data_IF_670483570352
#
_entry.id   IF_670483570352
#
_cell.length_a   1.000
_cell.length_b   1.000
_cell.length_c   1.000
_cell.angle_alpha   90.00
_cell.angle_beta   90.00
_cell.angle_gamma   90.00
#
_symmetry.space_group_name_H-M   'P 1'
#
loop_
_entity.id
_entity.type
_entity.pdbx_description
1 polymer ?
#
# COMPACT_ATOMS: atom_id res chain seq x y z
N UNK A 1 9.61 3.23 23.21
CA UNK A 1 9.72 4.61 22.82
C UNK A 1 8.25 5.21 23.21
N UNK A 2 7.77 5.86 23.90
CA UNK A 2 6.91 6.44 24.23
C UNK A 2 5.66 7.28 22.63
N UNK A 3 4.83 7.23 23.12
CA UNK A 3 3.72 7.92 21.79
C UNK A 3 4.43 9.40 21.93
N UNK A 4 5.09 10.29 23.06
CA UNK A 4 5.90 11.38 22.63
C UNK A 4 6.73 11.70 21.62
N UNK A 5 7.52 10.26 21.54
CA UNK A 5 8.54 10.29 20.23
C UNK A 5 8.11 10.08 18.89
N UNK A 6 7.10 9.26 18.44
CA UNK A 6 6.33 9.19 17.48
C UNK A 6 5.88 10.58 17.16
N UNK A 7 5.08 11.41 18.24
CA UNK A 7 4.40 12.68 17.78
C UNK A 7 5.75 13.87 17.43
N UNK A 8 6.96 13.66 17.96
CA UNK A 8 8.26 14.81 17.78
C UNK A 8 8.68 14.18 16.39
N UNK A 9 8.84 12.62 15.48
CA UNK A 9 9.11 12.68 14.27
C UNK A 9 7.38 13.16 13.43
N UNK A 10 6.91 12.84 13.34
CA UNK A 10 5.19 13.57 12.92
C UNK A 10 5.43 15.24 12.78
N UNK A 11 6.40 15.93 13.62
CA UNK A 11 6.35 17.44 13.91
C UNK A 11 7.23 17.92 12.76
N UNK A 12 9.04 16.86 13.11
CA UNK A 12 10.46 17.43 13.04
C UNK A 12 10.89 16.85 11.79
N UNK A 13 10.65 15.79 11.73
CA UNK A 13 11.80 14.82 10.42
C UNK A 13 11.23 13.32 10.43
N UNK A 14 10.11 13.41 9.93
CA UNK A 14 10.02 11.97 8.90
C UNK A 14 10.89 11.19 8.86
N UNK A 15 10.98 10.21 9.07
CA UNK A 15 12.28 9.05 8.68
C UNK A 15 11.46 7.58 8.28
N UNK A 16 10.86 7.97 7.20
CA UNK A 16 9.55 6.42 6.80
C UNK A 16 9.92 5.02 7.41
N UNK A 17 11.29 4.87 7.52
CA UNK A 17 11.69 3.58 8.03
C UNK A 17 11.70 3.29 9.50
N UNK A 18 12.04 4.66 10.37
CA UNK A 18 12.55 4.34 11.62
C UNK A 18 10.75 4.90 12.15
N UNK A 19 9.91 5.35 11.83
CA UNK A 19 8.84 5.72 12.12
C UNK A 19 7.70 4.41 11.82
N UNK A 20 8.20 3.35 11.09
CA UNK A 20 7.03 2.79 11.02
C UNK A 20 7.68 1.41 11.73
N UNK A 21 9.07 1.38 11.67
CA UNK A 21 9.02 0.26 12.74
C UNK A 21 9.26 0.84 14.25
N UNK A 22 9.24 1.86 14.60
CA UNK A 22 8.80 2.05 15.84
C UNK A 22 7.10 1.68 16.27
N UNK A 23 6.32 2.51 15.05
CA UNK A 23 5.06 1.67 15.19
C UNK A 23 4.66 0.83 15.33
N UNK A 24 5.34 -0.23 14.45
CA UNK A 24 4.76 -1.90 14.39
C UNK A 24 5.47 -2.46 15.70
N UNK A 25 6.81 -1.98 15.94
CA UNK A 25 6.96 -2.93 17.17
C UNK A 25 6.79 -2.27 18.24
N UNK A 26 5.20 -1.35 18.07
CA UNK A 26 4.41 -0.90 19.42
C UNK A 26 3.52 -1.74 19.48
N UNK A 27 2.55 -1.86 18.48
CA UNK A 27 1.00 -2.34 18.00
C UNK A 27 1.30 -3.10 16.06
N UNK A 28 1.58 -4.34 16.52
CA UNK A 28 1.27 -5.09 15.58
C UNK A 28 -0.33 -5.69 14.93
N UNK A 29 -0.52 -4.81 15.43
CA UNK A 29 -2.39 -4.89 14.70
C UNK A 29 -2.87 -4.17 14.03
N UNK A 30 -4.15 -4.06 13.85
CA UNK A 30 -4.96 -2.96 13.21
C UNK A 30 -4.81 -1.31 13.75
N UNK A 31 -4.22 -1.15 14.90
CA UNK A 31 -4.22 0.05 15.61
C UNK A 31 -2.69 0.77 15.39
N UNK A 32 -1.63 -0.37 14.99
CA UNK A 32 -0.57 0.43 14.07
C UNK A 32 -0.48 0.53 12.47
N UNK A 33 -1.27 0.04 11.66
CA UNK A 33 -1.31 0.46 10.27
C UNK A 33 -2.55 1.17 10.12
N UNK A 34 -3.69 1.44 10.71
CA UNK A 34 -5.07 1.79 10.38
C UNK A 34 -5.32 3.67 10.75
N UNK A 35 -6.40 3.61 11.08
CA UNK A 35 -6.71 5.78 11.87
C UNK A 35 -6.54 5.13 13.19
N UNK A 36 -4.82 6.00 13.30
CA UNK A 36 -4.86 6.74 14.60
C UNK A 36 -6.02 6.81 15.47
N UNK A 37 -6.37 6.59 16.53
CA UNK A 37 -6.78 6.99 17.75
C UNK A 37 -8.32 6.23 17.77
N UNK A 38 -8.21 5.26 16.41
CA UNK A 38 -9.74 4.69 17.09
C UNK A 38 -9.31 2.91 17.52
N UNK A 39 -10.05 2.46 17.98
CA UNK A 39 -9.78 0.95 18.78
C UNK A 39 -9.35 -0.07 17.61
N UNK A 40 -8.93 -1.12 17.92
CA UNK A 40 -9.23 -2.15 17.40
C UNK A 40 -9.96 -3.10 16.43
N UNK A 41 -11.16 -2.74 17.67
CA UNK A 41 -12.70 -2.88 16.26
C UNK A 41 -12.96 -1.93 15.51
N UNK A 42 -12.93 -0.93 16.30
CA UNK A 42 -13.43 0.02 15.07
C UNK A 42 -12.54 -0.04 13.76
N UNK A 43 -11.03 -0.54 13.70
CA UNK A 43 -10.05 -0.33 12.68
C UNK A 43 -10.50 -1.72 11.91
N UNK A 44 -10.83 -2.70 12.96
CA UNK A 44 -11.42 -4.02 11.99
C UNK A 44 -12.38 -3.80 10.85
N UNK A 45 -13.74 -3.19 11.85
CA UNK A 45 -14.63 -2.69 10.73
C UNK A 45 -14.31 -2.02 9.92
N UNK A 46 -13.56 -1.18 10.13
CA UNK A 46 -12.82 -0.54 8.69
C UNK A 46 -12.42 -0.96 7.80
N UNK A 47 -11.41 -1.91 8.21
CA UNK A 47 -10.77 -2.99 7.19
C UNK A 47 -11.54 -3.76 6.58
N UNK A 48 -12.68 -4.22 7.07
CA UNK A 48 -13.76 -5.37 6.62
C UNK A 48 -14.54 -4.38 5.26
N UNK A 49 -14.97 -3.20 5.50
CA UNK A 49 -15.47 -2.33 4.68
C UNK A 49 -14.48 -2.07 3.22
N UNK A 50 -13.59 -1.84 3.50
CA UNK A 50 -12.20 -1.69 2.45
C UNK A 50 -12.08 -3.35 1.67
N UNK A 51 -12.36 -4.24 2.70
CA UNK A 51 -12.05 -5.63 1.77
C UNK A 51 -13.20 -5.68 0.90
N UNK A 52 -14.72 -5.53 1.06
CA UNK A 52 -15.52 -5.42 0.49
C UNK A 52 -15.42 -4.45 -0.91
N UNK A 53 -14.90 -3.56 -0.38
CA UNK A 53 -15.53 -2.55 -1.84
C UNK A 53 -14.03 -3.40 -2.24
N UNK A 54 -12.85 -3.60 -1.82
CA UNK A 54 -11.47 -4.05 -3.00
C UNK A 54 -12.32 -5.37 -4.10
N UNK A 55 -12.88 -6.31 -3.34
CA UNK A 55 -13.59 -7.40 -3.93
C UNK A 55 -14.62 -6.97 -4.77
N UNK A 56 -15.67 -6.23 -4.30
CA UNK A 56 -16.40 -5.86 -5.85
C UNK A 56 -15.50 -5.23 -6.66
N UNK A 57 -14.66 -4.19 -6.37
CA UNK A 57 -13.52 -3.98 -7.96
C UNK A 57 -12.98 -4.79 -8.52
N UNK A 58 -12.43 -6.00 -7.39
CA UNK A 58 -11.62 -7.26 -8.40
C UNK A 58 -12.74 -8.06 -9.07
N UNK A 59 -13.82 -8.34 -8.97
CA UNK A 59 -15.25 -8.46 -9.48
C UNK A 59 -15.27 -8.05 -10.85
N UNK A 60 -15.75 -6.63 -10.49
CA UNK A 60 -16.03 -5.20 -11.72
C UNK A 60 -14.47 -5.66 -12.78
N UNK A 61 -13.83 -5.32 -12.68
CA UNK A 61 -12.57 -5.74 -13.78
C UNK A 61 -12.06 -6.92 -13.98
N UNK A 62 -12.78 -7.93 -13.09
CA UNK A 62 -12.34 -9.55 -13.74
C UNK A 62 -10.59 -9.71 -13.59
N UNK A 63 -10.52 -9.13 -12.51
CA UNK A 63 -9.24 -9.84 -11.50
C UNK A 63 -9.51 -10.89 -10.92
N UNK A 64 -9.20 -11.81 -11.26
CA UNK A 64 -9.15 -13.40 -11.18
C UNK A 64 -7.71 -13.28 -10.37
N UNK A 65 -7.74 -13.76 -8.62
CA UNK A 65 -6.68 -14.56 -7.79
C UNK A 65 -6.71 -15.36 -7.97
N UNK A 66 -5.46 -16.54 -7.92
CA UNK A 66 -5.88 -18.34 -7.85
C UNK A 66 -4.19 -18.44 -7.31
N UNK A 67 -4.01 -19.59 -7.06
CA UNK A 67 -2.53 -20.26 -7.31
C UNK A 67 -1.44 -20.10 -8.05
N UNK A 68 -1.71 -19.63 -9.20
CA UNK A 68 -0.75 -19.43 -10.20
C UNK A 68 -0.67 -17.91 -10.37
N UNK A 69 -1.26 -16.88 -9.59
CA UNK A 69 -1.37 -15.94 -9.46
C UNK A 69 -0.04 -15.14 -8.72
N UNK A 70 0.94 -14.41 -9.56
CA UNK A 70 1.78 -13.91 -8.85
C UNK A 70 1.97 -12.81 -8.68
N UNK A 71 1.90 -12.39 -7.24
CA UNK A 71 1.45 -11.27 -6.34
C UNK A 71 2.72 -10.51 -5.92
N UNK A 72 2.66 -9.16 -6.37
CA UNK A 72 3.85 -8.00 -5.50
C UNK A 72 2.56 -6.87 -4.70
N UNK A 73 2.79 -7.23 -3.38
CA UNK A 73 2.11 -6.19 -2.10
C UNK A 73 3.25 -5.58 -1.53
N UNK A 74 3.45 -4.52 -2.18
CA UNK A 74 4.14 -2.76 -1.40
C UNK A 74 3.25 -2.46 0.12
N UNK A 75 3.74 -2.71 1.14
CA UNK A 75 3.93 -2.24 2.51
C UNK A 75 2.06 -3.47 3.28
N UNK A 76 3.55 -4.69 3.07
CA UNK A 76 2.78 -5.45 3.79
C UNK A 76 2.15 -5.31 5.24
N UNK A 77 2.95 -4.32 6.61
CA UNK A 77 2.26 -3.58 7.12
C UNK A 77 2.37 -5.16 8.76
N UNK A 78 0.69 -5.01 8.95
CA UNK A 78 0.82 -6.27 10.09
C UNK A 78 0.57 -7.48 8.91
N UNK A 79 0.02 -7.90 7.65
CA UNK A 79 -0.20 -8.51 6.84
C UNK A 79 -1.54 -8.59 6.46
N UNK A 80 -2.59 -7.98 6.74
CA UNK A 80 -4.12 -7.76 6.20
C UNK A 80 -4.30 -8.35 5.39
N UNK A 81 -3.52 -7.53 4.08
CA UNK A 81 -4.05 -7.73 2.78
C UNK A 81 -3.00 -9.07 2.46
N UNK A 82 -2.43 -9.38 2.67
CA UNK A 82 -1.27 -10.93 2.76
C UNK A 82 -2.21 -12.06 3.21
N UNK A 83 -2.95 -12.24 4.07
CA UNK A 83 -3.76 -12.94 4.82
C UNK A 83 -4.86 -13.02 3.78
N UNK A 84 -5.34 -12.06 2.98
CA UNK A 84 -6.39 -11.68 2.22
C UNK A 84 -6.04 -11.88 1.04
N UNK A 85 -4.98 -12.26 0.38
CA UNK A 85 -4.69 -12.86 -0.38
C UNK A 85 -4.13 -14.17 -0.60
N UNK A 86 -3.31 -14.65 0.54
CA UNK A 86 -3.37 -15.94 0.50
C UNK A 86 -5.26 -16.81 1.08
N UNK A 87 -6.11 -16.20 1.65
CA UNK A 87 -7.61 -16.73 1.52
C UNK A 87 -8.04 -17.04 0.36
N UNK A 88 -7.40 -16.19 -0.60
CA UNK A 88 -8.10 -16.29 -2.59
C UNK A 88 -7.33 -17.34 -2.99
N UNK A 89 -6.42 -18.34 -2.17
CA UNK A 89 -5.72 -19.17 -2.85
C UNK A 89 -4.46 -18.85 -3.81
N UNK A 90 -3.46 -17.72 -3.54
CA UNK A 90 -2.95 -16.75 -3.62
C UNK A 90 -1.40 -18.14 -3.11
N UNK A 91 -0.56 -18.66 -4.29
CA UNK A 91 0.39 -18.88 -3.54
C UNK A 91 2.38 -18.40 -4.30
N UNK A 92 2.45 -17.61 -4.87
CA UNK A 92 3.34 -17.08 -5.34
C UNK A 92 2.98 -15.64 -4.95
N UNK A 93 3.66 -15.25 -3.98
CA UNK A 93 3.67 -13.84 -3.25
C UNK A 93 4.99 -13.78 -2.95
N UNK A 94 5.05 -12.37 -3.47
CA UNK A 94 5.93 -11.09 -2.71
C UNK A 94 5.61 -10.06 -2.06
N UNK A 95 5.72 -10.25 -0.49
CA UNK A 95 5.56 -8.45 -0.22
C UNK A 95 6.80 -8.52 0.47
N UNK A 96 6.62 -6.37 0.39
CA UNK A 96 7.71 -5.93 0.69
C UNK A 96 6.78 -4.72 1.74
N UNK A 97 7.73 -4.66 2.92
CA UNK A 97 7.86 -3.58 3.79
C UNK A 97 9.07 -2.89 4.01
N UNK A 98 9.29 -1.37 4.57
CA UNK A 98 9.84 -0.53 4.99
C UNK A 98 10.51 -0.90 6.48
N UNK A 99 9.77 -1.71 7.43
CA UNK A 99 9.94 -1.97 8.78
C UNK A 99 10.39 -3.33 8.66
N UNK A 100 11.32 -3.28 9.52
CA UNK A 100 11.98 -4.36 9.41
C UNK A 100 11.16 -5.83 10.59
N UNK A 101 10.47 -5.01 11.00
CA UNK A 101 9.58 -6.19 12.45
C UNK A 101 8.17 -6.51 11.69
N UNK A 102 8.09 -5.96 10.31
CA UNK A 102 6.54 -6.38 9.43
C UNK A 102 7.54 -7.61 8.60
N UNK A 103 8.47 -7.73 8.07
CA UNK A 103 9.18 -8.39 7.69
C UNK A 103 9.30 -9.86 8.41
N UNK A 104 10.36 -9.53 9.35
CA UNK A 104 10.34 -10.46 10.43
C UNK A 104 9.45 -11.48 11.05
N UNK A 105 8.32 -10.75 11.36
CA UNK A 105 6.91 -11.27 12.07
C UNK A 105 6.09 -11.86 10.52
N UNK A 106 6.22 -11.15 9.19
CA UNK A 106 5.43 -11.87 8.76
C UNK A 106 5.86 -12.89 7.51
N UNK A 107 7.40 -13.18 7.20
CA UNK A 107 8.23 -14.26 7.24
C UNK A 107 8.18 -15.29 8.30
N UNK A 108 7.76 -15.48 9.84
CA UNK A 108 7.94 -16.83 10.30
C UNK A 108 6.33 -16.95 9.95
N UNK A 109 5.45 -16.31 9.91
CA UNK A 109 3.92 -16.44 10.11
C UNK A 109 3.39 -17.30 8.24
N UNK A 110 4.11 -16.85 7.94
CA UNK A 110 3.75 -16.92 6.15
C UNK A 110 5.15 -17.72 5.87
N UNK A 111 6.05 -19.39 5.81
CA UNK A 111 6.97 -19.46 5.29
C UNK A 111 6.94 -20.11 4.14
N UNK A 112 5.88 -19.63 3.23
CA UNK A 112 5.83 -20.28 1.80
C UNK A 112 6.22 -18.99 1.31
N UNK A 113 5.93 -17.76 1.81
CA UNK A 113 5.97 -16.75 0.97
C UNK A 113 7.12 -16.01 1.32
N UNK A 114 7.69 -14.80 0.16
CA UNK A 114 8.90 -13.95 0.27
C UNK A 114 8.60 -12.89 0.92
N UNK A 115 8.96 -12.43 1.56
CA UNK A 115 9.27 -10.68 2.23
C UNK A 115 10.35 -10.25 1.89
N UNK A 116 10.35 -8.90 1.82
CA UNK A 116 11.53 -7.75 1.15
C UNK A 116 11.58 -6.84 1.74
N UNK A 117 12.64 -6.49 2.87
CA UNK A 117 13.27 -5.41 3.58
C UNK A 117 13.17 -4.43 2.43
N UNK A 118 12.69 -3.27 2.75
CA UNK A 118 13.33 -1.81 2.12
C UNK A 118 12.05 -1.08 1.38
N UNK A 119 13.28 -0.05 0.81
CA UNK A 119 12.01 1.48 0.49
C UNK A 119 11.68 0.92 -1.03
N UNK A 120 10.23 0.57 -1.61
CA UNK A 120 9.96 0.00 -2.77
C UNK A 120 10.70 0.90 -4.18
N UNK A 121 11.08 2.06 -4.12
CA UNK A 121 11.75 2.39 -5.21
C UNK A 121 12.79 2.26 -5.11
N UNK A 122 13.94 1.18 -3.84
CA UNK A 122 15.32 0.89 -4.13
C UNK A 122 15.77 -0.78 -4.18
N UNK A 123 14.35 -1.28 -3.96
CA UNK A 123 14.79 -2.53 -3.61
C UNK A 123 14.76 -3.08 -5.26
N UNK A 124 15.47 -3.72 -5.17
CA UNK A 124 15.59 -5.02 -6.56
C UNK A 124 14.55 -5.91 -6.66
N UNK A 125 13.62 -5.33 -7.98
CA UNK A 125 12.34 -6.36 -8.66
C UNK A 125 12.57 -6.98 -9.88
N UNK A 126 12.56 -8.57 -9.88
CA UNK A 126 12.76 -8.60 -11.28
C UNK A 126 11.67 -8.21 -12.24
N UNK A 127 11.95 -7.68 -13.16
CA UNK A 127 10.84 -7.33 -14.68
C UNK A 127 10.14 -8.19 -15.06
N UNK A 128 8.73 -7.73 -15.28
CA UNK A 128 7.48 -7.70 -15.66
C UNK A 128 7.51 -9.73 -15.39
N UNK A 129 7.58 -9.90 -14.04
CA UNK A 129 7.54 -11.13 -13.04
C UNK A 129 6.28 -11.38 -12.57
N UNK A 130 5.51 -10.19 -12.19
CA UNK A 130 4.48 -9.92 -11.40
C UNK A 130 3.18 -9.81 -12.39
N UNK A 131 1.91 -10.61 -12.04
CA UNK A 131 0.66 -10.64 -12.66
C UNK A 131 -0.30 -9.27 -11.96
N UNK A 132 -0.05 -9.39 -10.63
CA UNK A 132 -0.42 -8.40 -9.78
C UNK A 132 0.40 -7.67 -9.11
N UNK A 133 0.32 -6.38 -9.06
CA UNK A 133 0.98 -5.38 -7.96
C UNK A 133 -0.28 -4.54 -7.28
N UNK A 134 0.36 -5.14 -5.87
CA UNK A 134 -1.01 -4.69 -4.61
C UNK A 134 -0.17 -3.70 -3.83
N UNK A 135 -1.01 -2.33 -3.73
CA UNK A 135 -0.36 -1.35 -2.94
C UNK A 135 -1.33 -0.37 -2.29
N UNK A 136 -1.62 -1.15 -1.07
CA UNK A 136 -3.22 -0.22 -0.51
C UNK A 136 -2.69 0.26 0.57
N UNK A 137 -3.14 1.63 0.94
CA UNK A 137 -2.31 3.09 1.54
C UNK A 137 -1.06 2.83 2.14
N UNK A 138 -0.51 3.46 0.90
CA UNK A 138 1.11 3.36 1.34
C UNK A 138 1.53 4.29 0.43
N UNK A 139 0.56 5.03 -0.67
CA UNK A 139 1.36 5.83 -1.61
C UNK A 139 1.44 7.45 -0.73
N UNK A 140 0.25 7.61 0.02
CA UNK A 140 0.28 8.82 0.86
C UNK A 140 1.50 8.77 1.54
N UNK A 141 2.12 7.66 2.61
CA UNK A 141 3.52 7.73 3.14
C UNK A 141 4.72 8.16 2.38
N UNK A 142 5.11 7.94 1.15
CA UNK A 142 6.02 8.06 0.27
C UNK A 142 5.75 10.00 -0.02
N UNK A 143 6.57 10.68 0.98
CA UNK A 143 6.18 12.18 1.04
C UNK A 143 7.06 12.92 -0.41
N UNK A 144 8.27 12.28 -0.16
CA UNK A 144 9.16 12.74 -1.25
C UNK A 144 8.79 12.41 -2.56
N UNK A 145 8.37 13.53 -3.55
CA UNK A 145 8.06 13.09 -4.99
C UNK A 145 9.23 12.40 -5.90
N UNK A 146 10.27 12.29 -5.78
CA UNK A 146 11.29 11.13 -6.50
C UNK A 146 11.33 10.23 -6.00
N UNK A 147 10.95 9.97 -4.72
CA UNK A 147 10.82 8.64 -4.13
C UNK A 147 9.81 8.04 -4.47
N UNK A 148 8.48 9.27 -4.73
CA UNK A 148 7.27 8.13 -4.93
C UNK A 148 7.58 7.65 -6.57
N UNK A 149 8.10 8.49 -7.21
CA UNK A 149 7.94 8.24 -8.94
C UNK A 149 8.65 7.02 -8.79
N UNK A 150 10.06 6.72 -8.10
CA UNK A 150 10.57 5.94 -8.26
C UNK A 150 10.04 4.40 -7.79
N UNK A 151 9.02 4.49 -6.41
CA UNK A 151 7.99 3.31 -6.10
C UNK A 151 7.07 3.01 -6.91
N UNK A 152 6.39 4.21 -7.41
CA UNK A 152 5.54 3.58 -8.64
C UNK A 152 6.28 2.92 -9.95
N UNK A 153 7.13 3.74 -10.48
CA UNK A 153 8.30 3.05 -11.58
C UNK A 153 8.64 1.84 -11.31
N UNK A 154 9.21 1.25 -10.30
CA UNK A 154 9.93 0.09 -9.78
C UNK A 154 8.66 -0.84 -9.60
N UNK A 155 7.49 -0.51 -9.24
CA UNK A 155 6.26 -1.82 -9.48
C UNK A 155 5.81 -1.90 -10.78
N UNK A 156 5.39 -0.91 -11.31
CA UNK A 156 4.94 -0.73 -12.88
C UNK A 156 5.91 -1.67 -13.70
N UNK A 157 7.73 -2.13 -14.10
CA UNK A 157 8.35 -2.50 -14.21
C UNK A 157 8.07 -3.33 -14.25
N UNK A 158 8.10 -4.19 -13.13
CA UNK A 158 8.14 -5.43 -12.51
C UNK A 158 6.56 -6.29 -12.99
N UNK A 159 5.29 -5.28 -12.72
CA UNK A 159 4.71 -5.87 -13.56
C UNK A 159 4.73 -6.62 -14.92
N UNK A 160 4.34 -7.76 -15.16
CA UNK A 160 3.90 -8.21 -16.95
C UNK A 160 3.40 -7.71 -17.60
N UNK A 161 3.17 -7.33 -19.33
CA UNK A 161 2.40 -6.79 -20.14
C UNK A 161 1.10 -7.69 -19.78
N UNK A 162 -0.37 -7.28 -19.58
CA UNK A 162 -1.39 -7.37 -19.33
C UNK A 162 -1.27 -7.71 -17.27
N UNK A 163 -0.70 -7.38 -16.65
CA UNK A 163 -0.63 -7.36 -15.20
C UNK A 163 -1.82 -6.19 -15.01
N UNK A 164 -2.36 -6.68 -13.73
CA UNK A 164 -2.99 -5.47 -12.95
C UNK A 164 -2.32 -4.85 -11.79
N UNK A 165 -2.88 -3.78 -11.26
CA UNK A 165 -1.83 -2.68 -10.46
C UNK A 165 -3.74 -2.11 -10.02
N UNK A 166 -3.31 -3.14 -8.34
CA UNK A 166 -4.58 -2.29 -7.48
C UNK A 166 -3.39 -1.36 -6.93
N UNK A 167 -4.23 -0.18 -6.28
CA UNK A 167 -3.27 0.65 -5.89
C UNK A 167 -4.33 1.89 -5.46
N UNK A 168 -4.38 2.26 -4.30
CA UNK A 168 -4.94 3.50 -3.39
C UNK A 168 -4.37 4.96 -3.68
N UNK A 169 -4.77 5.91 -4.12
CA UNK A 169 -4.40 7.21 -3.72
C UNK A 169 -5.22 8.26 -3.00
N UNK A 170 -4.84 9.26 -3.02
CA UNK A 170 -5.87 10.35 -2.27
C UNK A 170 -5.38 11.79 -2.66
N UNK A 171 -6.72 12.01 -3.44
CA UNK A 171 -6.74 12.71 -4.50
C UNK A 171 -7.18 14.43 -3.03
N UNK A 172 -6.32 15.55 -3.51
CA UNK A 172 -6.66 16.85 -2.80
C UNK A 172 -8.38 16.92 -3.62
N UNK A 173 -8.29 17.23 -4.16
CA UNK A 173 -9.39 18.00 -5.00
C UNK A 173 -10.43 17.54 -4.47
N UNK A 174 -10.71 15.74 -3.64
CA UNK A 174 -12.39 15.69 -3.38
C UNK A 174 -12.18 15.51 -1.89
N UNK A 175 -11.20 16.18 -0.76
CA UNK A 175 -10.55 15.88 0.49
C UNK A 175 -10.19 17.70 0.92
N UNK A 176 -11.33 17.85 0.80
CA UNK A 176 -11.49 19.63 1.50
C UNK A 176 -10.91 19.60 3.19
N UNK A 177 -11.24 18.45 3.48
CA UNK A 177 -10.45 18.33 5.12
C UNK A 177 -9.17 17.96 5.25
N UNK A 178 -8.65 17.71 3.96
CA UNK A 178 -6.75 17.62 3.94
C UNK A 178 -6.23 19.08 3.79
N UNK A 179 -6.61 19.52 3.33
CA UNK A 179 -6.28 20.96 2.67
C UNK A 179 -5.81 21.67 4.01
N UNK A 180 -6.44 21.74 4.98
CA UNK A 180 -6.33 22.43 6.29
C UNK A 180 -5.37 21.77 6.89
N UNK A 181 -5.39 20.23 7.40
CA UNK A 181 -4.69 19.29 8.32
C UNK A 181 -3.15 19.05 7.84
N UNK A 182 -2.82 19.40 6.12
CA UNK A 182 -1.36 19.35 5.78
C UNK A 182 -0.41 20.04 6.25
N UNK A 183 -0.50 20.97 5.92
CA UNK A 183 -0.03 22.12 6.92
C UNK A 183 1.25 21.96 8.17
N UNK A 184 0.68 20.99 8.61
CA UNK A 184 1.64 20.17 10.05
C UNK A 184 1.27 18.81 9.79
N UNK A 185 1.07 18.21 8.68
CA UNK A 185 1.16 16.59 8.66
C UNK A 185 2.30 16.09 7.38
N UNK A 186 3.11 16.26 7.97
CA UNK A 186 4.93 15.51 7.61
C UNK A 186 4.64 14.66 7.10
N UNK A 187 4.13 13.54 7.41
CA UNK A 187 4.39 11.76 7.39
C UNK A 187 3.08 11.64 5.92
N UNK A 188 2.59 12.81 5.80
CA UNK A 188 1.55 12.07 4.77
C UNK A 188 1.43 13.13 3.61
N UNK A 189 1.48 12.77 2.37
CA UNK A 189 1.31 13.88 1.08
C UNK A 189 0.00 12.98 0.36
N UNK A 190 -0.79 13.70 -0.04
CA UNK A 190 -1.83 13.58 -0.79
C UNK A 190 -1.03 13.49 -2.42
N UNK A 191 -1.73 12.47 -3.14
CA UNK A 191 -1.66 12.65 -4.95
C UNK A 191 -2.33 12.13 -5.57
N UNK A 192 -3.51 13.48 -6.71
CA UNK A 192 -4.09 12.80 -7.59
C UNK A 192 -3.63 11.80 -8.06
N UNK A 193 -4.54 10.98 -9.28
CA UNK A 193 -4.74 9.95 -9.90
C UNK A 193 -3.23 10.82 -11.35
N UNK A 194 -3.32 11.94 -11.68
CA UNK A 194 -2.66 12.54 -12.28
C UNK A 194 -0.76 12.03 -12.03
N UNK A 195 -0.67 12.04 -10.92
CA UNK A 195 0.85 11.34 -10.72
C UNK A 195 1.15 10.08 -10.93
N UNK A 196 0.27 9.35 -10.63
CA UNK A 196 0.09 8.30 -11.30
C UNK A 196 0.00 8.26 -12.95
N UNK A 197 -0.91 8.31 -13.45
CA UNK A 197 -0.50 8.35 -14.98
C UNK A 197 0.83 9.08 -15.96
N UNK A 198 1.52 9.55 -14.57
CA UNK A 198 2.62 10.04 -15.26
C UNK A 198 3.90 9.02 -15.86
N UNK A 199 3.41 7.80 -14.41
CA UNK A 199 4.34 6.68 -14.86
C UNK A 199 3.82 5.18 -15.77
N UNK A 200 2.34 5.56 -15.58
CA UNK A 200 1.82 4.31 -16.24
C UNK A 200 1.53 4.65 -17.82
N UNK A 201 1.94 5.73 -18.13
CA UNK A 201 1.75 6.10 -20.09
C UNK A 201 0.90 5.86 -20.16
N UNK A 202 0.32 6.20 -21.55
CA UNK A 202 -0.83 6.71 -22.11
C UNK A 202 -1.51 5.21 -22.81
N UNK A 203 -1.04 4.53 -22.92
CA UNK A 203 -1.57 3.21 -23.46
C UNK A 203 -2.18 2.28 -21.78
N UNK A 204 -1.79 2.91 -20.78
CA UNK A 204 -2.41 1.85 -19.63
C UNK A 204 -3.71 2.49 -19.56
N UNK A 205 -4.57 1.06 -19.72
CA UNK A 205 -6.10 1.23 -19.16
C UNK A 205 -6.79 1.15 -17.58
N UNK A 206 -6.85 2.66 -17.07
CA UNK A 206 -7.53 2.68 -15.96
C UNK A 206 -8.49 2.55 -15.69
N UNK A 207 -8.83 2.20 -14.65
CA UNK A 207 -10.48 2.42 -14.58
C UNK A 207 -11.05 3.48 -13.72
N UNK A 208 -12.60 3.41 -13.62
CA UNK A 208 -12.99 4.48 -12.49
C UNK A 208 -12.45 4.13 -11.04
N UNK A 209 -12.22 5.37 -10.56
CA UNK A 209 -11.77 5.59 -8.99
C UNK A 209 -13.17 5.40 -8.17
N UNK A 210 -12.92 4.05 -7.14
CA UNK A 210 -13.58 3.95 -6.46
C UNK A 210 -13.51 4.46 -5.40
N UNK A 211 -14.58 5.45 -4.81
CA UNK A 211 -14.53 5.75 -3.29
C UNK A 211 -13.71 4.45 -2.21
N UNK A 212 -12.81 4.81 -1.18
CA UNK A 212 -12.20 3.84 -0.57
C UNK A 212 -11.87 4.90 0.83
N UNK A 213 -12.67 4.89 1.13
CA UNK A 213 -12.87 5.78 2.88
C UNK A 213 -12.37 7.05 2.46
N UNK A 214 -11.47 7.44 3.04
CA UNK A 214 -11.54 9.17 2.54
C UNK A 214 -10.08 9.38 1.38
N UNK A 215 -9.97 8.02 1.09
CA UNK A 215 -9.13 7.62 -0.52
C UNK A 215 -10.03 7.24 -1.79
N UNK A 216 -9.83 7.25 -2.50
CA UNK A 216 -9.77 6.22 -3.82
C UNK A 216 -9.07 5.18 -3.98
N UNK A 217 -10.13 3.78 -4.42
CA UNK A 217 -9.22 2.80 -4.91
C UNK A 217 -9.23 2.74 -6.51
N UNK A 218 -7.77 2.53 -7.23
CA UNK A 218 -8.02 2.27 -8.36
C UNK A 218 -7.44 0.77 -9.25
N UNK A 219 -7.68 0.64 -9.77
CA UNK A 219 -7.70 -0.76 -10.60
C UNK A 219 -6.85 -0.78 -12.05
N UNK A 220 -5.92 -0.31 -12.46
CA UNK A 220 -4.98 -0.22 -13.55
C UNK A 220 -4.79 -1.13 -14.21
N UNK A 221 -4.78 -1.88 -15.60
CA UNK A 221 -4.08 -2.49 -16.07
C UNK A 221 -2.71 -2.22 -17.20
N UNK A 222 -1.83 -2.93 -17.09
CA UNK A 222 -0.46 -2.79 -17.96
C UNK A 222 -0.97 -3.16 -19.65
N UNK A 223 -0.92 -2.57 -20.36
CA UNK A 223 -0.50 -2.76 -21.65
C UNK A 223 0.33 -4.00 -21.78
#
# INVERSE_FOLDING_TARGET
>A
MGRLAIYMQMLFRYKPQRYWNDILSESFDLRGVGHFGRSEAENAAMYAEKRAIIEGELARYHVALGPDTRVLEIGSGVGYWTEFLRSKGVRHYTGNDIAQVSIETLGARYPDFTFVLGDAGQIALPPASFDLGWMIDVTQHITDDAAFHRAITNVWQALRPGATFVVTFWDPATNKYLANKLRLNRIEKPRGLVAYRAVFGPAAVIGDPAPFNDKHLVVVRKP
#
